data_IF_112294808742
#
_entry.id   IF_112294808742
#
_cell.length_a   1.000
_cell.length_b   1.000
_cell.length_c   1.000
_cell.angle_alpha   90.00
_cell.angle_beta   90.00
_cell.angle_gamma   90.00
#
_symmetry.space_group_name_H-M   'P 1'
#
loop_
_entity.id
_entity.type
_entity.pdbx_description
1 polymer ?
#
# COMPACT_ATOMS: atom_id res chain seq x y z
N UNK A 1 9.42 -2.73 -21.69
CA UNK A 1 10.10 -3.79 -20.97
C UNK A 1 9.86 -3.63 -19.47
N UNK A 2 9.61 -4.58 -18.76
CA UNK A 2 9.06 -4.73 -17.39
C UNK A 2 10.94 -4.73 -16.52
N UNK A 3 10.89 -3.71 -15.52
CA UNK A 3 12.07 -3.59 -14.44
C UNK A 3 11.74 -4.93 -13.42
N UNK A 4 12.84 -5.22 -13.10
CA UNK A 4 12.70 -6.02 -11.50
C UNK A 4 11.46 -5.38 -10.73
N UNK A 5 11.15 -4.23 -10.34
CA UNK A 5 10.76 -4.07 -9.77
C UNK A 5 9.13 -3.96 -9.96
N UNK A 6 9.05 -3.75 -11.61
CA UNK A 6 7.65 -3.83 -12.29
C UNK A 6 7.07 -5.16 -11.59
N UNK A 7 8.02 -6.38 -11.58
CA UNK A 7 7.35 -8.09 -11.50
C UNK A 7 7.56 -8.00 -9.89
N UNK A 8 8.08 -7.33 -8.94
CA UNK A 8 7.83 -7.53 -7.61
C UNK A 8 6.38 -7.02 -7.35
N UNK A 9 6.05 -5.96 -8.14
CA UNK A 9 4.35 -5.24 -7.48
C UNK A 9 3.35 -6.28 -7.84
N UNK A 10 3.73 -7.20 -8.69
CA UNK A 10 2.39 -8.18 -10.00
C UNK A 10 2.85 -9.38 -8.87
N UNK A 11 3.75 -10.10 -8.14
CA UNK A 11 4.11 -11.05 -7.59
C UNK A 11 3.47 -10.81 -6.48
N UNK A 12 3.45 -9.57 -5.85
CA UNK A 12 3.11 -9.26 -3.99
C UNK A 12 1.62 -8.84 -4.57
N UNK A 13 0.75 -8.74 -5.33
CA UNK A 13 -0.55 -8.14 -5.75
C UNK A 13 -1.05 -9.54 -5.53
N UNK A 14 -0.60 -10.37 -6.60
CA UNK A 14 -0.75 -11.74 -6.86
C UNK A 14 -0.90 -12.85 -6.04
N UNK A 15 0.09 -12.63 -4.93
CA UNK A 15 0.24 -13.56 -3.85
C UNK A 15 -1.11 -12.58 -2.85
N UNK A 16 -1.73 -11.59 -2.74
CA UNK A 16 -2.75 -11.42 -2.20
C UNK A 16 -4.20 -11.87 -2.78
N UNK A 17 -4.12 -12.44 -3.68
CA UNK A 17 -5.26 -12.49 -4.61
C UNK A 17 -5.40 -13.93 -4.32
N UNK A 18 -4.19 -14.87 -4.12
CA UNK A 18 -4.25 -16.46 -4.16
C UNK A 18 -4.49 -16.65 -2.21
N UNK A 19 -4.42 -15.78 -1.65
CA UNK A 19 -4.86 -15.48 -0.14
C UNK A 19 -5.83 -15.65 -0.14
N UNK A 20 -6.45 -14.45 -0.84
CA UNK A 20 -7.99 -14.34 -0.36
C UNK A 20 -8.66 -15.72 -0.94
N UNK A 21 -8.45 -16.20 -2.27
CA UNK A 21 -9.06 -17.25 -2.74
C UNK A 21 -9.03 -18.49 -1.90
N UNK A 22 -8.24 -18.22 -1.16
CA UNK A 22 -7.86 -19.76 -0.14
C UNK A 22 -8.30 -19.39 1.07
N UNK A 23 -9.09 -18.24 1.16
CA UNK A 23 -10.23 -17.95 2.25
C UNK A 23 -8.94 -17.50 3.67
N UNK A 24 -7.18 -17.02 3.13
CA UNK A 24 -6.34 -16.57 3.89
C UNK A 24 -6.88 -14.91 4.15
N UNK A 25 -7.28 -14.30 5.19
CA UNK A 25 -6.95 -12.74 5.52
C UNK A 25 -5.72 -12.42 5.39
N UNK A 26 -4.91 -11.70 4.44
CA UNK A 26 -3.51 -11.23 4.27
C UNK A 26 -4.09 -10.08 5.46
N UNK A 27 -2.43 -9.88 6.31
CA UNK A 27 -2.25 -9.06 7.36
C UNK A 27 -1.91 -7.96 6.66
N UNK A 28 -1.24 -7.00 7.97
CA UNK A 28 -0.63 -5.52 8.06
C UNK A 28 0.48 -5.81 7.00
N UNK A 29 1.49 -6.86 7.32
CA UNK A 29 2.72 -7.37 6.78
C UNK A 29 2.37 -7.36 5.06
N UNK A 30 1.99 -7.91 4.80
CA UNK A 30 1.41 -8.61 3.43
C UNK A 30 0.90 -7.20 2.10
N UNK A 31 0.05 -6.39 3.59
CA UNK A 31 -0.30 -5.12 2.62
C UNK A 31 0.98 -4.43 2.10
N UNK A 32 1.03 -4.25 3.61
CA UNK A 32 2.91 -3.06 3.48
C UNK A 32 3.85 -3.34 2.56
N UNK A 33 4.07 -5.16 2.30
CA UNK A 33 4.95 -5.52 1.13
C UNK A 33 4.39 -5.12 -0.60
N UNK A 34 2.81 -5.50 -0.53
CA UNK A 34 2.54 -5.32 -1.55
C UNK A 34 2.30 -3.32 -1.76
N UNK A 35 2.19 -2.86 -1.03
CA UNK A 35 2.03 -1.62 -1.02
C UNK A 35 3.70 -1.03 -1.90
N UNK A 36 4.92 -1.03 -0.95
CA UNK A 36 5.93 -0.97 -1.22
C UNK A 36 6.30 -1.04 -2.56
N UNK A 37 5.97 -2.52 -3.04
CA UNK A 37 6.23 -2.92 -4.41
C UNK A 37 5.57 -2.20 -5.15
N UNK A 38 3.93 -1.97 -5.38
CA UNK A 38 3.76 -0.77 -5.71
C UNK A 38 4.45 0.79 -6.21
N UNK A 39 5.20 1.32 -4.82
CA UNK A 39 5.20 2.53 -5.09
C UNK A 39 7.13 2.34 -6.03
N UNK A 40 7.38 1.18 -5.92
CA UNK A 40 9.14 1.10 -5.93
C UNK A 40 8.41 0.87 -7.88
N UNK A 41 7.71 0.29 -8.16
CA UNK A 41 7.42 -0.17 -9.40
C UNK A 41 6.66 1.44 -10.11
N UNK A 42 6.22 2.21 -9.56
CA UNK A 42 5.55 3.22 -10.39
C UNK A 42 4.34 3.38 -10.59
N UNK A 43 3.45 2.39 -9.55
CA UNK A 43 2.17 1.86 -9.60
C UNK A 43 1.26 2.29 -8.83
N UNK A 44 0.79 4.02 -8.62
CA UNK A 44 0.66 4.79 -7.85
C UNK A 44 -0.66 4.37 -7.84
N UNK A 45 -1.34 4.20 -8.26
CA UNK A 45 -3.22 3.67 -7.95
C UNK A 45 -3.28 2.32 -7.53
N UNK A 46 -2.61 1.16 -7.83
CA UNK A 46 -2.30 -0.17 -7.02
C UNK A 46 -2.16 0.19 -6.08
N UNK A 47 -1.46 1.33 -5.53
CA UNK A 47 -0.48 1.59 -4.19
C UNK A 47 -1.46 1.78 -3.44
N UNK A 48 -2.42 3.22 -3.59
CA UNK A 48 -3.90 3.56 -2.91
C UNK A 48 -4.55 2.51 -3.00
N UNK A 49 -4.78 1.69 -3.88
CA UNK A 49 -6.23 0.88 -3.83
C UNK A 49 -5.97 -0.36 -2.96
N UNK A 50 -4.73 -0.68 -2.71
CA UNK A 50 -4.08 -1.41 -1.58
C UNK A 50 -4.02 -0.93 0.00
N UNK A 51 -4.34 0.17 -0.17
CA UNK A 51 -4.16 1.00 1.53
C UNK A 51 -5.46 1.07 1.68
N UNK A 52 -6.88 1.40 0.64
CA UNK A 52 -8.16 1.60 0.84
C UNK A 52 -8.56 0.32 1.22
N UNK A 53 -8.01 -1.26 0.54
CA UNK A 53 -8.53 -2.27 0.71
C UNK A 53 -8.53 -2.83 2.06
N UNK A 54 -6.67 -2.44 2.68
CA UNK A 54 -6.66 -3.29 3.88
C UNK A 54 -7.43 -2.15 4.89
N UNK A 55 -7.58 -1.50 4.36
CA UNK A 55 -8.44 -0.36 5.67
C UNK A 55 -9.90 -1.03 5.85
N UNK A 56 -10.56 -0.87 4.47
CA UNK A 56 -12.12 -1.84 4.31
C UNK A 56 -11.77 -3.12 4.89
N UNK A 57 -11.04 -3.89 5.08
CA UNK A 57 -10.94 -5.21 5.53
C UNK A 57 -10.50 -5.32 7.03
N UNK A 58 -10.48 -4.03 7.87
CA UNK A 58 -10.29 -3.64 9.10
C UNK A 58 -9.10 -4.10 9.22
N UNK A 59 -7.92 -3.92 8.55
CA UNK A 59 -6.32 -3.84 8.88
C UNK A 59 -6.07 -2.95 9.24
N UNK A 60 -5.47 -2.55 10.23
CA UNK A 60 -4.91 -1.10 10.44
C UNK A 60 -3.77 -0.82 9.86
N UNK A 61 -3.72 0.15 8.57
CA UNK A 61 -2.10 0.71 8.42
C UNK A 61 -1.10 0.95 9.68
N UNK A 62 -0.08 0.73 9.18
CA UNK A 62 1.27 0.56 10.00
C UNK A 62 2.12 2.25 9.46
N UNK A 63 3.00 2.41 9.66
CA UNK A 63 4.17 3.28 9.41
C UNK A 63 4.41 3.31 8.25
N UNK A 64 4.92 2.02 7.59
CA UNK A 64 5.20 1.24 6.17
C UNK A 64 4.35 1.22 5.26
N UNK A 65 3.09 1.14 5.88
CA UNK A 65 2.12 1.57 4.77
C UNK A 65 1.75 2.71 4.32
N UNK A 66 1.54 3.49 5.34
CA UNK A 66 1.59 4.92 5.05
C UNK A 66 2.55 5.51 4.60
N UNK A 67 3.71 5.09 4.90
CA UNK A 67 5.05 5.91 4.71
C UNK A 67 5.30 5.81 2.58
N UNK A 68 4.70 4.09 2.19
CA UNK A 68 4.69 3.73 1.29
C UNK A 68 3.67 3.81 0.06
N UNK A 69 2.68 4.38 0.68
CA UNK A 69 1.56 5.48 -0.43
C UNK A 69 1.85 7.10 0.10
N UNK A 70 2.61 7.49 0.87
CA UNK A 70 2.90 8.85 0.55
C UNK A 70 3.92 9.10 -0.54
N UNK A 71 4.89 8.16 -0.31
CA UNK A 71 5.75 8.14 -1.78
C UNK A 71 5.19 7.99 -2.62
N UNK A 72 4.52 6.69 -2.76
CA UNK A 72 3.48 6.68 -3.93
C UNK A 72 3.08 7.98 -4.73
N UNK A 73 2.38 8.59 -3.86
CA UNK A 73 1.58 10.29 -3.76
C UNK A 73 2.93 10.96 -4.36
N UNK A 74 3.82 11.12 -4.02
CA UNK A 74 4.62 12.04 -4.07
C UNK A 74 5.38 12.06 -5.19
N UNK A 75 5.41 10.77 -5.83
CA UNK A 75 6.33 10.24 -6.82
C UNK A 75 5.23 10.37 -8.37
N UNK A 76 3.84 10.39 -7.96
CA UNK A 76 3.13 10.75 -9.15
C UNK A 76 2.49 12.34 -8.93
N UNK A 77 3.13 13.29 -8.40
CA UNK A 77 3.02 14.25 -8.43
C UNK A 77 1.28 14.62 -7.92
N UNK A 78 0.83 13.84 -6.89
CA UNK A 78 -0.17 14.05 -6.57
C UNK A 78 -0.08 14.41 -4.78
N UNK A 79 0.70 15.80 -4.74
CA UNK A 79 0.52 16.56 -3.28
C UNK A 79 -0.50 16.39 -2.26
N UNK A 80 -1.70 16.98 -2.76
CA UNK A 80 -3.14 17.09 -1.84
C UNK A 80 -3.06 15.89 -1.14
N UNK A 81 -3.54 14.15 -1.83
CA UNK A 81 -3.62 12.69 -1.41
C UNK A 81 -2.36 12.88 0.04
N UNK A 82 -0.89 13.12 -1.20
CA UNK A 82 0.60 12.91 0.15
C UNK A 82 -0.17 13.49 1.45
N UNK A 83 -0.25 14.99 1.35
CA UNK A 83 -0.81 15.38 2.93
C UNK A 83 -2.04 14.82 3.42
N UNK A 84 -3.26 14.53 2.78
CA UNK A 84 -3.88 14.03 3.22
C UNK A 84 -3.40 12.71 4.13
N UNK A 85 -2.92 11.60 3.45
CA UNK A 85 -1.99 10.43 4.20
C UNK A 85 -0.90 10.59 5.54
N UNK A 86 -0.40 11.82 5.32
CA UNK A 86 0.47 12.24 6.08
C UNK A 86 -0.26 12.45 7.53
N UNK A 87 -1.57 13.07 7.16
CA UNK A 87 -2.93 13.54 8.22
C UNK A 87 -3.17 12.35 8.99
N UNK A 88 -3.47 11.48 8.37
CA UNK A 88 -4.30 10.20 8.45
C UNK A 88 -2.94 9.41 9.63
N UNK A 89 -1.77 9.39 9.18
CA UNK A 89 -0.99 9.08 10.08
C UNK A 89 -0.63 9.12 11.07
N UNK A 90 -0.61 10.93 11.06
CA UNK A 90 -0.55 11.28 12.49
C UNK A 90 -1.57 10.91 13.26
N UNK A 91 -2.54 11.21 12.76
CA UNK A 91 -3.93 10.79 13.30
C UNK A 91 -3.60 9.09 14.02
N UNK A 92 -3.55 8.43 13.89
CA UNK A 92 -3.37 7.12 13.95
C UNK A 92 -1.94 6.92 14.96
N UNK A 93 -0.69 7.59 14.79
CA UNK A 93 0.24 7.52 15.72
C UNK A 93 -0.32 8.23 17.02
N UNK A 94 -0.92 9.37 16.50
CA UNK A 94 -1.49 10.30 18.03
C UNK A 94 -2.05 9.38 19.05
N UNK A 95 -2.86 8.64 18.81
CA UNK A 95 -4.30 7.70 19.72
C UNK A 95 -3.83 7.28 20.31
N UNK A 96 -2.22 6.46 20.07
CA UNK A 96 -1.60 5.33 20.96
C UNK A 96 -1.14 6.10 22.24
#
# INVERSE_FOLDING_TARGET
MMTADDRRWMQAHGLLDEMRSAGVTPDVYSYSSAISACEKGGELTRALDLLREMRARGVSPNVISFSAAVAACAKGGLWNEALALLEQMRQVIATD
#
